data_IF_494178460515
#
_entry.id   IF_494178460515
#
_cell.length_a   1.000
_cell.length_b   1.000
_cell.length_c   1.000
_cell.angle_alpha   90.00
_cell.angle_beta   90.00
_cell.angle_gamma   90.00
#
_symmetry.space_group_name_H-M   'P 1'
#
loop_
_entity.id
_entity.type
_entity.pdbx_description
1 polymer ?
#
# COMPACT_ATOMS: atom_id res chain seq x y z
N UNK A 1 -19.54 -16.07 -1.46
CA UNK A 1 -19.16 -16.06 -2.29
C UNK A 1 -19.44 -15.96 -2.83
N UNK A 2 -19.62 -15.89 -2.44
CA UNK A 2 -19.34 -16.36 -3.03
C UNK A 2 -19.31 -15.63 -2.73
N UNK A 3 -20.07 -15.63 -2.85
CA UNK A 3 -19.56 -15.68 -4.01
C UNK A 3 -19.81 -14.91 -4.08
N UNK A 4 -20.15 -14.88 -4.15
CA UNK A 4 -20.01 -14.65 -4.66
C UNK A 4 -20.36 -14.56 -5.48
N UNK A 5 -20.51 -14.66 -5.21
CA UNK A 5 -20.74 -14.13 -6.82
C UNK A 5 -20.93 -14.58 -7.27
N UNK A 6 -21.47 -13.89 -8.03
CA UNK A 6 -21.37 -13.69 -8.73
C UNK A 6 -21.70 -13.94 -9.58
N UNK A 7 -21.49 -13.39 -9.54
CA UNK A 7 -21.14 -13.30 -10.00
C UNK A 7 -21.11 -13.18 -10.72
N UNK A 8 -21.28 -13.20 -10.66
CA UNK A 8 -20.61 -12.78 -11.75
C UNK A 8 -20.84 -13.25 -11.43
N UNK A 9 -21.25 -13.33 -11.58
CA UNK A 9 -20.75 -13.58 -12.17
C UNK A 9 -20.36 -13.63 -12.35
N UNK A 10 -20.10 -13.99 -12.15
CA UNK A 10 -20.00 -14.66 -12.04
C UNK A 10 -19.55 -15.46 -11.84
N UNK A 11 -18.93 -15.73 -11.02
CA UNK A 11 -18.18 -16.66 -10.52
C UNK A 11 -17.01 -15.93 -9.31
N UNK A 12 -16.62 -14.98 -8.77
CA UNK A 12 -16.08 -13.98 -8.03
C UNK A 12 -15.91 -15.09 -6.84
N UNK A 13 -16.63 -15.63 -5.91
CA UNK A 13 -16.96 -16.02 -4.85
C UNK A 13 -15.67 -17.44 -4.73
N UNK A 14 -15.69 -17.76 -6.24
CA UNK A 14 -14.47 -19.10 -6.17
C UNK A 14 -13.71 -18.74 -6.04
N UNK A 15 -12.68 -17.13 -6.15
CA UNK A 15 -11.92 -17.26 -5.85
C UNK A 15 -10.61 -16.99 -4.96
N UNK A 16 -11.26 -17.33 -3.72
CA UNK A 16 -10.95 -17.52 -2.73
C UNK A 16 -11.36 -19.10 -2.08
N UNK A 17 -11.28 -19.86 -3.20
CA UNK A 17 -11.68 -21.44 -2.34
C UNK A 17 -10.20 -21.66 -2.11
N UNK A 18 -9.42 -21.05 -2.04
CA UNK A 18 -7.94 -21.65 -1.55
C UNK A 18 -7.69 -21.17 0.30
N UNK A 19 -7.10 -21.36 1.06
CA UNK A 19 -6.91 -21.53 2.35
C UNK A 19 -7.15 -20.32 2.91
N UNK A 20 -7.73 -19.31 2.37
CA UNK A 20 -8.27 -18.26 3.16
C UNK A 20 -9.84 -18.10 3.77
N UNK A 21 -9.63 -18.52 5.61
CA UNK A 21 -10.76 -18.83 5.94
C UNK A 21 -11.44 -17.77 6.32
N UNK A 22 -10.58 -16.48 7.28
CA UNK A 22 -10.87 -15.32 7.37
C UNK A 22 -10.63 -14.52 6.25
N UNK A 23 -11.23 -13.98 5.77
CA UNK A 23 -10.82 -12.98 5.06
C UNK A 23 -10.66 -11.38 4.85
N UNK A 24 -10.12 -10.77 5.13
CA UNK A 24 -9.87 -9.16 5.07
C UNK A 24 -9.80 -8.73 4.08
N UNK A 25 -8.97 -9.45 2.85
CA UNK A 25 -9.04 -9.13 1.44
C UNK A 25 -10.11 -9.81 0.54
N UNK A 26 -10.71 -8.97 -0.05
CA UNK A 26 -11.84 -9.60 -0.89
C UNK A 26 -11.04 -8.90 -2.74
N UNK A 27 -11.24 -10.61 -3.40
CA UNK A 27 -10.68 -10.06 -4.53
C UNK A 27 -12.38 -10.05 -5.68
N UNK A 28 -12.09 -8.81 -6.34
CA UNK A 28 -13.03 -8.56 -7.35
C UNK A 28 -12.53 -8.56 -8.35
N UNK A 29 -13.13 -9.22 -9.65
CA UNK A 29 -12.73 -8.93 -10.94
C UNK A 29 -14.13 -8.33 -11.29
N UNK A 30 -13.56 -7.25 -11.84
CA UNK A 30 -14.30 -6.49 -12.49
C UNK A 30 -14.56 -6.56 -13.98
N UNK A 31 -13.38 -6.73 -14.49
CA UNK A 31 -13.75 -7.55 -15.84
C UNK A 31 -12.50 -8.98 -15.99
N UNK A 32 -12.72 -9.71 -17.12
CA UNK A 32 -11.81 -10.83 -16.88
C UNK A 32 -10.15 -10.32 -16.78
N UNK A 33 -10.08 -9.20 -17.34
CA UNK A 33 -8.27 -8.37 -17.09
C UNK A 33 -8.26 -7.60 -16.37
N UNK A 34 -9.09 -7.77 -15.15
CA UNK A 34 -9.28 -6.26 -14.00
C UNK A 34 -9.22 -6.66 -12.73
N UNK A 35 -8.41 -6.92 -12.14
CA UNK A 35 -8.60 -7.66 -10.52
C UNK A 35 -8.87 -6.18 -9.43
N UNK A 36 -9.69 -6.47 -8.63
CA UNK A 36 -9.40 -5.31 -7.38
C UNK A 36 -9.04 -6.13 -6.21
N UNK A 37 -8.14 -5.93 -5.65
CA UNK A 37 -8.18 -6.14 -4.23
C UNK A 37 -8.45 -4.90 -3.20
N UNK A 38 -9.28 -5.20 -2.69
CA UNK A 38 -9.72 -4.68 -1.96
C UNK A 38 -9.91 -5.40 -0.33
N UNK A 39 -8.61 -3.62 0.32
CA UNK A 39 -8.36 -4.19 2.17
C UNK A 39 -9.32 -3.89 2.61
N UNK A 40 -10.14 -5.13 3.81
CA UNK A 40 -11.20 -4.81 4.64
C UNK A 40 -11.03 -5.35 5.80
N UNK A 41 -10.17 -4.69 6.15
CA UNK A 41 -9.98 -5.26 7.87
C UNK A 41 -10.45 -4.15 8.40
N UNK A 42 -11.95 -4.36 8.70
CA UNK A 42 -12.30 -3.25 9.79
C UNK A 42 -12.11 -3.14 11.23
N UNK A 43 -11.93 -4.37 11.51
CA UNK A 43 -11.48 -4.56 13.13
C UNK A 43 -10.23 -3.58 13.29
N UNK A 44 -9.24 -3.42 12.13
CA UNK A 44 -8.09 -3.34 12.46
C UNK A 44 -8.09 -1.60 11.92
N UNK A 45 -8.94 -1.42 11.07
CA UNK A 45 -8.99 -0.25 10.05
C UNK A 45 -7.79 -0.10 9.01
N UNK A 46 -7.55 -1.42 8.63
CA UNK A 46 -6.61 -1.72 7.60
C UNK A 46 -5.12 -1.27 7.96
N UNK A 47 -4.55 -1.67 9.43
CA UNK A 47 -3.62 -1.73 10.38
C UNK A 47 -2.87 -2.65 9.68
N UNK A 48 -1.53 -3.00 9.73
CA UNK A 48 -0.80 -4.25 9.04
C UNK A 48 -1.14 -5.49 10.01
N UNK A 49 -2.58 -6.04 10.58
CA UNK A 49 -2.40 -7.09 11.24
C UNK A 49 -2.02 -8.10 10.26
N UNK A 50 -1.97 -9.25 11.01
CA UNK A 50 -1.37 -10.63 10.65
C UNK A 50 -2.51 -11.43 9.84
N UNK A 51 -3.99 -11.03 9.74
CA UNK A 51 -4.56 -11.66 8.65
C UNK A 51 -4.26 -11.07 7.56
N UNK A 52 -4.23 -9.08 7.40
CA UNK A 52 -4.45 -8.18 6.51
C UNK A 52 -2.92 -8.77 5.85
N UNK A 53 -1.83 -8.92 6.46
CA UNK A 53 -0.79 -9.34 5.63
C UNK A 53 -0.61 -10.81 5.21
N UNK A 54 -0.97 -11.61 5.95
CA UNK A 54 -0.99 -12.58 4.52
C UNK A 54 -2.19 -12.88 3.85
N UNK A 55 -3.42 -12.06 3.91
CA UNK A 55 -4.54 -12.16 3.09
C UNK A 55 -3.72 -11.34 1.38
N UNK A 56 -2.77 -10.43 2.09
CA UNK A 56 -2.53 -9.43 0.41
C UNK A 56 -1.81 -9.97 -0.03
N UNK A 57 -0.61 -10.58 0.71
CA UNK A 57 0.97 -11.75 -0.02
C UNK A 57 0.07 -12.90 -0.61
N UNK A 58 -1.11 -13.39 0.02
CA UNK A 58 -1.75 -14.02 -0.89
C UNK A 58 -2.42 -13.76 -2.21
N UNK A 59 -2.84 -12.84 -2.09
CA UNK A 59 -3.87 -12.21 -3.09
C UNK A 59 -2.82 -11.59 -4.33
N UNK A 60 -1.72 -11.20 -4.30
CA UNK A 60 -0.67 -11.43 -5.32
C UNK A 60 0.01 -12.39 -5.66
N UNK A 61 -0.07 -13.31 -4.77
CA UNK A 61 0.61 -14.98 -5.11
C UNK A 61 -1.19 -14.81 -6.11
N UNK A 62 -1.80 -15.25 -5.72
CA UNK A 62 -3.09 -15.15 -6.81
C UNK A 62 -2.86 -14.89 -8.25
N UNK A 63 -2.66 -13.85 -8.14
CA UNK A 63 -2.63 -12.42 -9.50
C UNK A 63 -1.21 -12.95 -10.38
N UNK A 64 -0.45 -13.24 -9.56
CA UNK A 64 0.52 -14.09 -10.26
C UNK A 64 0.48 -15.07 -11.05
N UNK A 65 -0.06 -16.01 -10.49
CA UNK A 65 -0.42 -17.23 -10.93
C UNK A 65 -1.40 -17.46 -11.86
N UNK A 66 -2.24 -15.72 -12.42
CA UNK A 66 -3.10 -15.98 -13.18
C UNK A 66 -2.99 -15.33 -14.31
N UNK A 67 -2.71 -15.73 -15.03
CA UNK A 67 -1.83 -14.70 -16.32
C UNK A 67 -2.88 -13.64 -17.25
N UNK A 68 -4.16 -14.03 -17.28
CA UNK A 68 -5.11 -13.49 -17.66
C UNK A 68 -4.86 -11.87 -17.22
N UNK A 69 -4.87 -11.66 -16.10
CA UNK A 69 -4.77 -9.83 -15.31
C UNK A 69 -4.44 -9.17 -16.04
N UNK A 70 -4.23 -7.81 -16.63
CA UNK A 70 -3.45 -6.99 -17.32
C UNK A 70 -3.41 -5.74 -16.18
N UNK A 71 -4.27 -5.55 -15.51
CA UNK A 71 -4.22 -4.29 -14.32
C UNK A 71 -4.75 -4.70 -12.99
N UNK A 72 -4.14 -4.32 -12.13
CA UNK A 72 -4.65 -4.75 -10.30
C UNK A 72 -5.42 -3.42 -10.49
N UNK A 73 -6.26 -3.36 -8.97
CA UNK A 73 -6.64 -2.36 -8.31
C UNK A 73 -6.38 -2.41 -6.82
N UNK A 74 -5.66 -1.39 -6.53
CA UNK A 74 -5.45 -1.96 -4.98
C UNK A 74 -6.23 -0.80 -4.15
N UNK A 75 -7.29 -1.00 -3.40
CA UNK A 75 -8.15 0.09 -2.79
C UNK A 75 -8.28 -0.73 -1.14
N UNK A 76 -8.98 0.70 -0.97
CA UNK A 76 -9.46 0.07 1.42
C UNK A 76 -10.81 -0.19 1.02
N UNK A 77 -11.10 0.47 2.22
CA UNK A 77 -12.88 0.90 2.21
C UNK A 77 -13.61 2.17 3.08
N UNK A 78 -14.58 3.09 3.32
CA UNK A 78 -14.74 3.78 3.53
C UNK A 78 -14.12 4.21 3.69
N UNK A 79 -13.57 4.93 4.27
CA UNK A 79 -12.66 5.86 4.80
C UNK A 79 -10.93 5.41 5.11
N UNK A 80 -10.74 4.57 4.84
CA UNK A 80 -9.55 3.80 5.47
C UNK A 80 -9.33 3.12 3.92
N UNK A 81 -7.88 3.97 3.59
CA UNK A 81 -7.03 3.43 2.42
C UNK A 81 -5.70 1.77 3.29
N UNK A 82 -4.81 2.30 4.15
CA UNK A 82 -3.85 1.30 5.12
C UNK A 82 -3.97 2.23 6.31
N UNK A 83 -3.68 1.97 7.33
CA UNK A 83 -3.23 2.62 8.43
C UNK A 83 -1.94 2.26 9.03
N UNK A 84 -1.26 1.17 8.54
CA UNK A 84 0.15 0.97 8.69
C UNK A 84 0.54 -0.01 9.77
N UNK A 85 1.27 -0.35 10.69
CA UNK A 85 1.57 -0.65 11.32
C UNK A 85 1.08 -0.59 12.99
N UNK A 86 0.04 -2.21 13.42
CA UNK A 86 -0.11 -2.33 14.48
C UNK A 86 0.44 -1.65 16.05
N UNK A 87 -0.54 -1.08 17.18
CA UNK A 87 0.45 -0.89 18.00
C UNK A 87 1.32 -1.50 18.81
N UNK A 88 0.77 -3.02 18.67
CA UNK A 88 1.60 -4.74 19.21
C UNK A 88 2.74 -4.76 18.07
N UNK A 89 2.56 -4.72 16.50
CA UNK A 89 3.85 -4.96 16.07
C UNK A 89 4.90 -4.09 16.05
N UNK A 90 4.74 -2.51 16.17
CA UNK A 90 5.21 -1.51 16.98
C UNK A 90 6.50 -1.71 17.70
N UNK A 91 5.60 -2.22 18.84
CA UNK A 91 6.59 -2.53 20.07
C UNK A 91 7.22 -3.65 20.24
N UNK A 92 7.00 -4.95 19.48
CA UNK A 92 7.81 -5.81 19.11
C UNK A 92 8.95 -5.41 18.46
N UNK A 93 8.79 -4.56 17.49
CA UNK A 93 9.94 -4.04 16.89
C UNK A 93 10.97 -3.15 17.75
N UNK A 94 10.57 -2.51 18.52
CA UNK A 94 10.69 -1.65 19.53
C UNK A 94 11.77 -2.62 19.84
N UNK A 95 11.61 -3.45 21.16
CA UNK A 95 11.79 -4.54 21.46
C UNK A 95 12.98 -5.53 21.30
N UNK A 96 12.72 -5.29 19.94
CA UNK A 96 13.98 -6.13 18.92
C UNK A 96 13.80 -7.71 18.96
N UNK A 97 12.38 -7.62 19.07
CA UNK A 97 11.78 -9.22 18.80
C UNK A 97 11.27 -9.64 17.03
N UNK A 98 11.00 -8.56 16.67
CA UNK A 98 10.93 -8.54 14.78
C UNK A 98 11.30 -7.35 14.03
N UNK A 99 11.25 -7.55 12.73
CA UNK A 99 12.20 -5.90 11.77
C UNK A 99 10.82 -5.87 11.09
N UNK A 100 10.80 -5.00 10.30
CA UNK A 100 9.45 -4.42 9.05
C UNK A 100 9.85 -5.49 8.12
N UNK A 101 11.02 -5.97 7.90
CA UNK A 101 11.21 -6.62 6.79
C UNK A 101 10.91 -8.26 6.82
N UNK A 102 10.54 -8.77 7.59
CA UNK A 102 10.31 -10.20 8.36
C UNK A 102 8.85 -10.54 7.12
N UNK A 103 8.00 -9.57 6.65
CA UNK A 103 6.90 -9.67 5.58
C UNK A 103 7.42 -8.64 5.10
N UNK A 104 7.42 -9.37 3.67
CA UNK A 104 7.76 -8.23 2.64
C UNK A 104 6.53 -7.77 2.14
N UNK A 105 5.81 -7.03 2.80
CA UNK A 105 4.44 -6.26 2.53
C UNK A 105 4.82 -5.02 1.64
N UNK A 106 5.49 -4.37 1.39
CA UNK A 106 5.92 -3.08 1.03
C UNK A 106 6.31 -3.04 -0.37
N UNK A 107 6.45 -3.52 -0.77
CA UNK A 107 6.95 -3.75 -2.33
C UNK A 107 6.29 -5.00 -2.93
N UNK A 108 5.09 -5.22 -2.64
CA UNK A 108 3.81 -6.15 -3.44
C UNK A 108 3.78 -5.38 -4.42
N UNK A 109 3.79 -3.97 -4.95
CA UNK A 109 3.01 -3.67 -5.95
C UNK A 109 3.94 -3.26 -6.69
N UNK A 110 5.33 -3.06 -6.68
CA UNK A 110 6.18 -2.75 -7.48
C UNK A 110 6.98 -4.12 -7.28
N UNK A 111 7.02 -5.54 -7.11
CA UNK A 111 7.00 -6.93 -7.65
C UNK A 111 6.05 -7.26 -8.33
N UNK A 112 5.20 -6.89 -8.53
CA UNK A 112 4.00 -7.33 -9.37
C UNK A 112 4.31 -6.84 -10.48
N UNK A 113 4.06 -8.32 -11.90
CA UNK A 113 4.27 -8.49 -12.75
C UNK A 113 3.71 -6.60 -13.84
N UNK A 114 2.38 -7.77 -13.63
CA UNK A 114 1.20 -5.91 -14.27
C UNK A 114 1.17 -4.93 -13.26
N UNK A 115 0.85 -3.59 -14.29
CA UNK A 115 0.23 -2.32 -13.84
C UNK A 115 -0.54 -2.58 -12.49
N UNK A 116 -0.24 -1.37 -11.00
CA UNK A 116 -0.91 -1.72 -10.14
C UNK A 116 -1.32 -0.30 -10.19
N UNK A 117 -2.56 0.15 -9.92
CA UNK A 117 -2.75 1.40 -9.20
C UNK A 117 -3.51 1.11 -7.93
N UNK A 118 -2.59 1.92 -7.60
CA UNK A 118 -3.49 2.51 -6.21
C UNK A 118 -4.57 3.71 -5.53
N UNK A 119 -5.82 3.16 -5.83
CA UNK A 119 -6.86 3.97 -5.94
C UNK A 119 -7.08 4.10 -4.22
N UNK A 120 -6.48 5.24 -3.82
CA UNK A 120 -6.41 5.53 -2.32
C UNK A 120 -7.36 6.49 -1.85
N UNK A 121 -8.81 5.86 -1.61
CA UNK A 121 -9.85 6.60 -1.38
C UNK A 121 -9.92 6.76 -0.24
N UNK A 122 -9.59 6.70 1.03
CA UNK A 122 -9.06 6.75 1.91
C UNK A 122 -7.66 7.13 2.93
N UNK A 123 -7.74 7.36 4.15
CA UNK A 123 -6.94 7.35 4.37
C UNK A 123 -5.58 6.47 4.56
N UNK A 124 -4.16 7.48 4.39
CA UNK A 124 -3.21 6.50 4.39
C UNK A 124 -1.70 6.56 5.39
N UNK A 125 -1.88 6.03 5.94
CA UNK A 125 -0.86 6.62 7.48
C UNK A 125 0.03 5.46 7.15
N UNK A 126 1.59 6.21 7.30
CA UNK A 126 2.13 5.67 7.62
C UNK A 126 2.79 4.73 7.27
N UNK A 127 3.37 3.10 6.96
CA UNK A 127 3.66 2.50 6.45
C UNK A 127 2.42 1.85 5.28
N UNK A 128 1.31 2.44 5.22
CA UNK A 128 0.26 2.02 4.35
C UNK A 128 -0.08 3.42 3.32
N UNK A 129 0.72 4.44 3.91
CA UNK A 129 0.84 5.25 2.49
C UNK A 129 1.60 4.85 1.64
N UNK A 130 3.08 4.21 2.04
CA UNK A 130 4.22 4.12 1.91
C UNK A 130 3.88 2.48 0.82
N UNK A 131 3.03 1.88 1.10
CA UNK A 131 2.38 0.33 0.43
C UNK A 131 1.67 1.09 -0.46
N UNK A 132 0.92 2.17 -0.80
CA UNK A 132 0.36 2.68 -2.07
C UNK A 132 1.18 3.48 -2.90
N UNK A 133 2.61 3.95 -2.20
CA UNK A 133 3.14 4.58 -3.45
C UNK A 133 4.08 3.44 -4.20
N UNK A 134 4.28 2.58 -3.67
CA UNK A 134 5.12 1.86 -4.20
C UNK A 134 4.19 1.23 -5.97
N UNK A 135 2.82 1.65 -6.07
CA UNK A 135 2.34 1.35 -6.90
C UNK A 135 2.59 1.90 -8.13
N UNK A 136 2.39 1.49 -9.18
CA UNK A 136 2.76 2.15 -10.59
C UNK A 136 1.96 3.67 -10.96
N UNK A 137 0.67 3.65 -10.64
CA UNK A 137 -0.31 4.54 -10.51
C UNK A 137 -1.16 5.51 -9.12
N UNK A 138 -0.70 6.28 -8.77
CA UNK A 138 -1.61 6.83 -7.54
C UNK A 138 -2.25 7.86 -7.78
N UNK A 139 -3.87 7.67 -6.94
CA UNK A 139 -4.71 8.05 -7.05
C UNK A 139 -5.42 8.32 -6.14
N UNK A 140 -5.46 9.55 -5.15
CA UNK A 140 -5.96 9.99 -3.99
C UNK A 140 -6.82 10.85 -4.09
N UNK A 141 -7.48 11.06 -2.43
CA UNK A 141 -8.88 11.49 -1.80
C UNK A 141 -8.44 12.88 -1.81
N UNK A 142 -8.99 13.72 -1.75
CA UNK A 142 -9.10 15.31 -1.41
C UNK A 142 -9.38 15.33 0.07
N UNK A 143 -9.98 14.79 0.35
CA UNK A 143 -10.56 14.41 1.50
C UNK A 143 -9.57 13.68 2.66
N UNK A 144 -8.96 12.75 2.51
CA UNK A 144 -8.22 11.91 2.92
C UNK A 144 -6.88 12.58 3.35
N UNK A 145 -6.52 12.03 4.69
CA UNK A 145 -5.33 12.01 5.19
C UNK A 145 -4.23 11.31 4.96
N UNK A 146 -3.15 11.78 4.55
CA UNK A 146 -1.79 11.10 4.31
C UNK A 146 -0.33 11.46 4.80
N UNK A 147 -0.13 10.30 5.54
CA UNK A 147 0.91 10.59 6.51
C UNK A 147 2.12 9.48 6.61
N UNK A 148 3.33 10.19 6.59
CA UNK A 148 4.29 9.21 6.54
C UNK A 148 4.97 9.45 8.32
N UNK A 149 4.25 8.68 9.30
CA UNK A 149 4.15 9.33 10.70
C UNK A 149 5.10 8.64 11.34
N UNK A 150 6.26 8.29 11.01
CA UNK A 150 7.12 7.23 11.60
C UNK A 150 7.63 7.87 12.96
N UNK A 151 8.34 9.53 12.52
CA UNK A 151 8.89 10.45 13.43
C UNK A 151 8.07 10.56 14.71
N UNK A 152 6.98 10.39 14.12
CA UNK A 152 5.63 10.79 15.66
C UNK A 152 6.13 9.79 16.51
N UNK A 153 6.49 8.77 16.51
CA UNK A 153 6.66 7.50 17.59
C UNK A 153 7.91 7.80 17.95
N UNK A 154 8.81 8.98 17.52
CA UNK A 154 10.24 9.04 17.35
C UNK A 154 11.33 7.93 17.03
N UNK A 155 11.12 6.98 16.23
CA UNK A 155 12.02 5.68 15.36
C UNK A 155 12.08 6.57 13.82
N UNK A 156 12.62 6.46 13.04
CA UNK A 156 13.32 6.05 11.62
C UNK A 156 12.15 5.73 10.95
N UNK A 157 12.39 6.24 9.75
CA UNK A 157 11.12 5.34 8.50
C UNK A 157 11.93 4.21 7.99
N UNK A 158 11.08 3.46 7.88
CA UNK A 158 11.74 1.84 7.22
C UNK A 158 10.29 1.65 5.98
N UNK A 159 10.09 0.14 5.94
CA UNK A 159 9.77 -0.27 4.41
C UNK A 159 8.98 0.55 3.11
N UNK A 160 10.88 0.84 2.70
CA UNK A 160 11.30 2.11 1.65
C UNK A 160 10.59 3.22 1.76
N UNK A 161 10.40 3.90 3.12
CA UNK A 161 9.59 5.24 2.60
C UNK A 161 10.85 6.15 1.87
N UNK A 162 12.04 6.10 2.40
CA UNK A 162 13.19 6.73 2.78
C UNK A 162 12.96 6.88 0.56
N UNK A 163 13.13 6.16 0.07
CA UNK A 163 13.19 5.91 -1.36
C UNK A 163 12.18 6.18 -1.84
N UNK A 164 10.94 5.74 -1.37
CA UNK A 164 9.72 5.91 -2.52
C UNK A 164 9.12 7.13 -1.89
N UNK A 165 8.95 7.62 -1.17
CA UNK A 165 8.24 8.82 -0.93
C UNK A 165 8.96 9.95 -1.35
N UNK A 166 10.52 10.16 -1.62
CA UNK A 166 11.36 11.28 -1.95
C UNK A 166 10.72 10.58 -3.85
N UNK A 167 10.85 9.90 -4.43
CA UNK A 167 10.72 9.06 -5.75
C UNK A 167 9.24 9.60 -6.48
N UNK A 168 8.22 9.82 -5.35
CA UNK A 168 6.98 9.72 -5.49
C UNK A 168 6.47 11.32 -5.64
N UNK A 169 7.02 11.88 -4.69
CA UNK A 169 6.80 13.41 -3.93
C UNK A 169 7.66 14.61 -4.60
N UNK A 170 8.78 13.78 -5.06
CA UNK A 170 9.62 14.66 -4.98
C UNK A 170 10.30 14.73 -3.79
N UNK A 171 11.95 15.41 -4.02
CA UNK A 171 12.53 15.33 -2.73
C UNK A 171 12.36 16.91 -1.23
N UNK A 172 12.24 17.49 -1.59
CA UNK A 172 11.43 18.61 -0.78
C UNK A 172 10.74 18.28 -0.22
N UNK A 173 9.28 17.74 -0.80
CA UNK A 173 7.89 18.13 -0.15
C UNK A 173 8.45 15.97 0.78
N UNK A 174 9.57 15.41 0.36
CA UNK A 174 9.35 13.85 0.80
C UNK A 174 10.30 14.36 2.02
N UNK A 175 11.26 15.48 2.10
CA UNK A 175 12.13 15.73 3.34
C UNK A 175 11.24 16.65 4.23
N UNK A 176 10.21 17.19 4.14
CA UNK A 176 9.29 18.15 5.24
C UNK A 176 8.18 16.77 5.64
N UNK A 177 7.63 15.99 4.25
CA UNK A 177 6.63 15.22 5.62
C UNK A 177 7.37 13.64 6.32
N UNK A 178 9.05 13.70 5.53
CA UNK A 178 9.52 12.41 6.25
C UNK A 178 9.89 12.88 7.66
N UNK A 179 10.32 13.89 8.42
CA UNK A 179 10.88 15.16 9.09
C UNK A 179 9.99 15.40 10.22
N UNK A 180 9.32 16.26 9.45
CA UNK A 180 8.07 16.33 10.49
C UNK A 180 6.94 15.35 11.05
N UNK A 181 6.43 14.40 9.88
CA UNK A 181 6.18 13.44 10.51
C UNK A 181 4.23 13.70 10.22
N UNK A 182 4.28 14.79 9.56
CA UNK A 182 2.48 15.55 9.51
C UNK A 182 1.47 15.07 8.96
N UNK A 183 0.74 15.74 8.99
CA UNK A 183 -0.65 14.89 8.52
C UNK A 183 -0.95 15.70 7.40
N UNK A 184 -1.15 15.41 6.24
CA UNK A 184 -1.41 16.19 5.47
C UNK A 184 -2.87 15.61 4.26
N UNK A 185 -3.59 16.63 4.20
CA UNK A 185 -4.70 15.82 3.71
C UNK A 185 -4.84 16.08 1.64
N UNK A 186 -5.25 15.21 0.76
CA UNK A 186 -4.99 15.11 -0.40
C UNK A 186 -5.02 15.92 -1.03
N UNK A 187 -6.31 17.18 -0.61
CA UNK A 187 -6.10 18.51 -1.27
C UNK A 187 -4.94 19.41 -1.41
N UNK A 188 -4.31 19.56 0.16
CA UNK A 188 -3.03 20.12 0.59
C UNK A 188 -1.66 19.48 -0.61
N UNK A 189 -1.68 18.22 -0.90
CA UNK A 189 -0.68 17.05 -2.06
C UNK A 189 -1.06 17.76 -2.90
N UNK A 190 -1.95 18.07 -3.33
CA UNK A 190 -2.67 19.04 -5.01
C UNK A 190 -2.12 20.12 -5.09
N UNK A 191 -2.51 20.75 -3.98
CA UNK A 191 -1.74 22.27 -4.00
C UNK A 191 0.22 22.54 -3.85
N UNK A 192 0.71 20.97 -3.32
CA UNK A 192 1.90 20.75 -3.56
C UNK A 192 2.18 20.56 -4.40
N UNK A 193 1.79 20.74 -5.29
CA UNK A 193 2.31 19.87 -7.17
C UNK A 193 2.78 18.34 -7.29
N UNK A 194 1.49 17.68 -6.18
CA UNK A 194 2.35 16.53 -6.56
C UNK A 194 1.49 15.76 -7.65
N UNK A 195 2.63 14.86 -8.34
CA UNK A 195 2.47 14.44 -9.71
C UNK A 195 1.07 13.35 -9.80
N UNK A 196 -0.15 13.44 -9.07
CA UNK A 196 -0.96 12.32 -9.01
C UNK A 196 -2.14 12.84 -8.94
N UNK A 197 -2.97 12.03 -9.69
CA UNK A 197 -4.70 12.66 -9.93
C UNK A 197 -5.21 12.57 -8.01
N UNK A 198 -5.66 13.68 -7.55
CA UNK A 198 -6.67 14.06 -6.78
C UNK A 198 -8.14 14.86 -7.23
N UNK A 199 -8.77 13.46 -5.90
CA UNK A 199 -10.57 13.32 -6.42
C UNK A 199 -10.86 13.47 -5.40
N UNK A 200 -12.50 13.87 -5.20
CA UNK A 200 -13.21 13.74 -4.14
C UNK A 200 -12.98 12.04 -4.32
N UNK A 201 -13.08 11.57 -2.59
CA UNK A 201 -13.86 10.16 -2.25
C UNK A 201 -14.29 9.36 -2.93
N UNK A 202 -15.62 10.17 -3.52
CA UNK A 202 -16.69 8.81 -4.22
C UNK A 202 -16.08 8.96 -5.10
N UNK A 203 -15.24 9.19 -5.77
CA UNK A 203 -14.93 9.20 -7.88
C UNK A 203 -13.94 8.55 -7.78
N UNK A 204 -13.04 8.27 -6.84
CA UNK A 204 -11.08 7.85 -6.98
C UNK A 204 -11.20 6.02 -7.28
N UNK A 205 -12.59 5.49 -6.86
CA UNK A 205 -12.73 4.50 -7.86
C UNK A 205 -12.75 3.80 -8.90
N UNK A 206 -14.11 5.02 -8.79
CA UNK A 206 -14.38 5.10 -10.78
C UNK A 206 -13.93 5.29 -11.59
N UNK A 207 -13.08 6.19 -11.16
CA UNK A 207 -11.49 6.94 -12.47
C UNK A 207 -10.37 5.56 -12.27
N UNK A 208 -9.79 4.67 -11.23
CA UNK A 208 -9.31 3.71 -11.49
C UNK A 208 -9.68 2.73 -12.28
N UNK A 209 -10.92 2.70 -12.53
CA UNK A 209 -11.30 1.71 -12.94
C UNK A 209 -11.34 1.90 -14.36
N UNK A 210 -12.00 3.09 -14.98
CA UNK A 210 -11.24 3.70 -15.98
C UNK A 210 -10.06 3.71 -16.95
N UNK A 211 -9.34 3.99 -15.83
CA UNK A 211 -7.66 4.09 -15.92
C UNK A 211 -7.37 2.02 -16.35
N UNK A 212 -7.84 1.31 -15.33
CA UNK A 212 -7.64 -0.05 -16.08
C UNK A 212 -8.16 -0.48 -17.53
N UNK A 213 -9.14 0.21 -17.11
CA UNK A 213 -9.91 -0.33 -18.59
C UNK A 213 -9.21 0.19 -19.92
N UNK A 214 -8.44 1.20 -19.77
CA UNK A 214 -7.56 2.13 -20.70
C UNK A 214 -6.39 1.04 -20.97
N UNK A 215 -5.54 0.62 -19.73
CA UNK A 215 -4.72 -0.09 -19.69
C UNK A 215 -5.00 -1.69 -19.93
N UNK A 216 -6.17 -2.25 -20.01
CA UNK A 216 -6.43 -3.79 -20.46
C UNK A 216 -6.72 -4.10 -21.85
N UNK A 217 -6.64 -2.69 -22.13
CA UNK A 217 -6.90 -2.31 -23.70
C UNK A 217 -5.61 -2.65 -24.61
N UNK A 218 -4.42 -2.86 -24.03
CA UNK A 218 -2.93 -3.03 -24.12
C UNK A 218 -2.68 -4.34 -24.58
N UNK A 219 -1.95 -5.02 -25.18
CA UNK A 219 -1.01 -6.49 -24.99
C UNK A 219 -0.05 -6.42 -23.73
N UNK A 220 -0.74 -7.49 -23.01
CA UNK A 220 -0.20 -7.98 -21.68
C UNK A 220 0.92 -8.09 -21.64
N UNK A 221 1.84 -8.71 -22.77
CA UNK A 221 3.22 -8.50 -22.86
C UNK A 221 3.74 -7.58 -22.71
N UNK A 222 2.95 -6.76 -23.55
CA UNK A 222 3.70 -5.08 -23.98
C UNK A 222 3.63 -4.48 -22.38
N UNK A 223 2.69 -4.76 -21.54
CA UNK A 223 2.37 -3.70 -20.01
C UNK A 223 3.82 -4.63 -18.95
N UNK A 224 4.01 -6.10 -19.50
CA UNK A 224 4.80 -6.66 -18.37
C UNK A 224 6.11 -5.67 -18.97
N UNK A 225 6.21 -6.35 -19.88
CA UNK A 225 7.67 -5.74 -20.30
C UNK A 225 8.16 -4.16 -20.20
N UNK A 226 7.24 -3.26 -20.62
CA UNK A 226 7.69 -1.82 -20.29
C UNK A 226 7.51 -1.67 -18.63
N UNK A 227 6.65 -1.79 -17.46
CA UNK A 227 6.74 -1.90 -16.44
C UNK A 227 7.84 -2.53 -15.86
N UNK A 228 8.67 -3.54 -16.50
CA UNK A 228 9.95 -4.04 -15.97
C UNK A 228 10.88 -3.34 -16.40
N UNK A 229 11.17 -2.89 -17.62
CA UNK A 229 11.98 -1.78 -17.80
C UNK A 229 12.18 -0.94 -17.15
N UNK A 230 10.61 0.17 -16.68
CA UNK A 230 10.77 1.21 -15.87
C UNK A 230 11.16 1.10 -14.74
N UNK A 231 10.69 0.07 -13.98
CA UNK A 231 10.78 -0.28 -12.28
C UNK A 231 12.30 -1.01 -12.04
N UNK A 232 12.72 -1.55 -13.01
CA UNK A 232 14.50 -2.00 -12.68
C UNK A 232 15.01 -1.16 -11.97
N UNK A 233 15.88 -0.21 -12.51
CA UNK A 233 16.41 1.05 -11.43
C UNK A 233 15.87 0.57 -10.04
N UNK A 234 14.64 0.34 -9.80
CA UNK A 234 13.64 0.51 -8.50
C UNK A 234 14.03 -0.72 -7.46
N UNK A 235 13.80 -1.76 -8.22
CA UNK A 235 13.57 -3.47 -8.13
C UNK A 235 15.05 -3.52 -7.66
N UNK A 236 16.41 -2.92 -8.56
CA UNK A 236 17.72 -2.91 -8.13
C UNK A 236 18.16 -2.04 -6.94
N UNK A 237 17.65 -0.58 -6.90
CA UNK A 237 18.13 0.18 -5.73
C UNK A 237 17.44 -0.22 -4.28
N UNK A 238 16.18 -0.97 -4.55
CA UNK A 238 15.48 -1.21 -2.85
C UNK A 238 16.18 -2.02 -1.89
N UNK A 239 17.10 -3.10 -2.45
CA UNK A 239 17.44 -3.80 -1.49
C UNK A 239 18.70 -3.12 -0.42
N UNK A 240 19.23 -2.05 -0.66
CA UNK A 240 20.54 -1.62 -0.45
C UNK A 240 19.62 -0.62 0.87
N UNK A 241 18.77 0.31 -0.27
CA UNK A 241 17.84 1.31 1.00
C UNK A 241 17.19 0.32 2.11
N UNK A 242 16.71 -0.54 2.08
CA UNK A 242 16.24 -1.39 3.08
C UNK A 242 17.39 -1.96 4.05
N UNK A 243 18.37 -2.22 3.84
CA UNK A 243 19.16 -2.45 4.84
C UNK A 243 19.73 -1.08 5.45
N UNK A 244 20.11 -0.03 4.59
CA UNK A 244 20.23 1.45 5.34
C UNK A 244 18.85 1.82 7.10
N UNK A 245 17.86 1.27 6.37
CA UNK A 245 16.75 1.67 7.36
C UNK A 245 17.03 1.23 8.21
N UNK A 246 17.54 -0.06 8.14
CA UNK A 246 17.54 -1.22 9.24
C UNK A 246 18.32 -0.62 10.21
N UNK A 247 19.43 -0.45 9.41
CA UNK A 247 20.57 0.29 10.26
C UNK A 247 20.37 1.42 11.19
N UNK A 248 19.22 2.46 10.14
CA UNK A 248 18.53 3.58 11.01
C UNK A 248 17.80 3.04 12.47
N UNK A 249 17.45 2.41 11.90
CA UNK A 249 16.18 1.18 13.15
C UNK A 249 17.28 0.97 14.44
N UNK A 250 17.81 0.49 14.26
CA UNK A 250 19.10 -0.05 15.52
C UNK A 250 19.67 1.15 16.11
N UNK A 251 19.09 2.39 15.46
CA UNK A 251 19.80 3.33 16.24
C UNK A 251 18.96 4.27 16.68
N UNK A 252 17.74 4.08 16.44
CA UNK A 252 16.45 4.54 16.91
C UNK A 252 15.69 3.62 17.58
N UNK A 253 15.00 2.69 17.43
CA UNK A 253 14.10 2.58 17.65
C UNK A 253 13.35 1.65 19.06
N UNK A 254 14.58 1.35 19.48
CA UNK A 254 14.93 0.95 20.69
C UNK A 254 15.12 1.60 22.57
N UNK A 255 15.19 2.91 21.83
CA UNK A 255 15.02 4.07 22.98
C UNK A 255 13.34 3.95 24.11
N UNK A 256 13.88 3.79 25.21
CA UNK A 256 12.48 3.67 25.89
C UNK A 256 11.29 5.26 25.38
N UNK A 257 12.37 6.03 25.01
CA UNK A 257 11.37 7.45 24.56
C UNK A 257 10.27 7.06 23.59
N UNK A 258 11.03 6.16 22.39
CA UNK A 258 10.24 5.43 21.21
C UNK A 258 8.92 4.30 22.07
N UNK A 259 9.66 3.80 23.10
CA UNK A 259 8.49 2.82 23.47
C UNK A 259 7.40 3.56 24.14
N UNK A 260 7.74 4.93 25.02
CA UNK A 260 6.87 5.82 25.43
C UNK A 260 5.76 6.45 24.48
N UNK A 261 5.96 6.60 23.59
CA UNK A 261 5.46 7.15 22.77
C UNK A 261 4.31 6.33 21.41
N UNK A 262 5.05 5.32 21.81
CA UNK A 262 4.49 3.90 20.87
C UNK A 262 2.79 3.97 21.60
N UNK A 263 3.22 3.66 22.76
CA UNK A 263 2.10 4.02 23.92
C UNK A 263 1.09 4.76 24.33
N UNK A 264 1.54 5.69 24.27
CA UNK A 264 0.93 7.06 24.60
C UNK A 264 0.46 7.89 23.08
N UNK A 265 0.72 7.69 21.92
CA UNK A 265 0.42 8.43 20.77
C UNK A 265 0.02 7.38 19.91
N UNK A 266 -0.35 5.80 19.78
CA UNK A 266 -0.80 5.31 18.94
C UNK A 266 -2.41 5.52 18.91
N UNK A 267 -2.65 5.85 17.71
CA UNK A 267 -4.36 5.81 17.34
C UNK A 267 -4.98 7.51 17.74
N UNK A 268 -4.08 8.21 17.97
CA UNK A 268 -4.31 9.41 18.37
C UNK A 268 -3.92 10.72 17.20
#
# INVERSE_FOLDING_TARGET
MAHHHHHHSSGLEVLFQGPMTHSVVELIEIESAIIQVKMQDRTHKNAFSQELTDDLIQAFEYIRQNPKYKAVILTGYDNYFASGGTQEGLLRIQQGLTKFTDDNLYSLALDCEIPVIAAMQGHGIGGGFVMGLFADIVILSRESVYTANFMKYGFTPGMGATFIVPKKLGFSLAQEILLNAGSYRGADLEKRGVPFKVLPRAEVLDYAVELAQELAEKPRNSLVTLKDHLVAPLRDQLPRVIEQELMMHEATFHHEEVKSRIKGLYGN
#
